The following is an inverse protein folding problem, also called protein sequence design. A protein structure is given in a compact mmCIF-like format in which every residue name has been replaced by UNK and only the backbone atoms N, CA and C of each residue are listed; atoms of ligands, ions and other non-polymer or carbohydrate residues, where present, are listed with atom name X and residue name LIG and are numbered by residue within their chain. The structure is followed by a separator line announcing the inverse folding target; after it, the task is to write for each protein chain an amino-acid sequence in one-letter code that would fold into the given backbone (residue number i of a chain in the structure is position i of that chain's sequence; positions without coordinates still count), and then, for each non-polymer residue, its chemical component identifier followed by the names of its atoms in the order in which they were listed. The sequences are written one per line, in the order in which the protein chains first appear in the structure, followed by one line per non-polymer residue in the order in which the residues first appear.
data_IF_915559211862
#
_entry.id   IF_915559211862
#
_cell.length_a   1.000
_cell.length_b   1.000
_cell.length_c   1.000
_cell.angle_alpha   90.00
_cell.angle_beta   90.00
_cell.angle_gamma   90.00
#
_symmetry.space_group_name_H-M   'P 1'
#
loop_
_entity.id
_entity.type
_entity.pdbx_description
1 polymer ?
#
# COMPACT_ATOMS: atom_id res chain seq x y z
N UNK A 1 10.86 3.61 -29.69
CA UNK A 1 10.57 4.03 -28.76
C UNK A 1 10.91 3.69 -27.38
N UNK A 2 11.60 4.44 -26.52
CA UNK A 2 11.80 4.27 -25.07
C UNK A 2 10.53 4.33 -24.49
N UNK A 3 9.89 3.46 -23.99
CA UNK A 3 8.57 4.01 -22.98
C UNK A 3 9.41 4.46 -21.56
N UNK A 4 9.60 6.21 -21.57
CA UNK A 4 10.01 6.54 -20.24
C UNK A 4 9.31 5.95 -18.86
N UNK A 5 9.62 4.92 -17.92
CA UNK A 5 9.62 4.36 -16.82
C UNK A 5 9.06 5.65 -16.11
N UNK A 6 7.32 5.58 -15.69
CA UNK A 6 7.19 6.63 -15.00
C UNK A 6 7.34 6.42 -13.33
N UNK A 7 7.66 6.64 -13.04
CA UNK A 7 7.79 6.28 -11.11
C UNK A 7 6.84 6.01 -9.88
N UNK A 8 7.06 4.36 -9.94
CA UNK A 8 5.55 4.11 -8.85
C UNK A 8 6.49 3.91 -7.79
N UNK A 9 5.39 4.31 -7.47
CA UNK A 9 5.32 4.41 -5.47
C UNK A 9 4.15 3.59 -4.91
N UNK A 10 4.96 3.04 -3.87
CA UNK A 10 4.19 2.04 -3.18
C UNK A 10 4.12 3.03 -1.60
N UNK A 11 2.70 3.15 -1.11
CA UNK A 11 2.39 3.74 0.25
C UNK A 11 1.68 2.52 1.28
N UNK A 12 2.71 2.40 2.52
CA UNK A 12 2.80 1.33 3.12
C UNK A 12 2.61 2.22 4.34
N UNK A 13 1.07 2.74 4.78
CA UNK A 13 0.64 3.28 6.36
C UNK A 13 0.29 2.26 7.40
N UNK A 14 0.99 3.17 8.43
CA UNK A 14 0.63 2.05 9.70
C UNK A 14 -1.23 2.42 10.03
N UNK A 15 -1.58 0.94 9.93
CA UNK A 15 -3.63 0.91 9.61
C UNK A 15 -3.96 1.49 11.13
N UNK A 16 -3.44 2.97 11.60
CA UNK A 16 -4.06 3.90 12.12
C UNK A 16 -4.80 4.83 11.50
N UNK A 17 -6.14 5.48 12.14
CA UNK A 17 -5.98 6.34 11.36
C UNK A 17 -6.02 8.11 11.24
N UNK A 18 -4.92 8.33 12.04
CA UNK A 18 -4.23 9.02 11.91
C UNK A 18 -2.88 9.05 10.59
N UNK A 19 -1.71 8.02 10.94
CA UNK A 19 -0.96 7.46 9.93
C UNK A 19 -1.54 7.57 8.59
N UNK A 20 -3.18 6.56 8.19
CA UNK A 20 -3.87 6.52 7.19
C UNK A 20 -3.98 7.84 6.61
N UNK A 21 -4.41 8.83 7.39
CA UNK A 21 -5.24 10.02 6.82
C UNK A 21 -4.22 10.75 6.29
N UNK A 22 -2.95 11.12 7.40
CA UNK A 22 -1.64 11.58 6.91
C UNK A 22 -0.83 11.19 5.50
N UNK A 23 -0.79 9.94 5.47
CA UNK A 23 -0.18 9.25 3.82
C UNK A 23 -1.33 9.18 3.08
N UNK A 24 -2.48 9.07 3.17
CA UNK A 24 -3.60 9.63 1.69
C UNK A 24 -3.13 11.09 1.29
N UNK A 25 -3.12 12.23 2.24
CA UNK A 25 -2.91 13.21 2.27
C UNK A 25 -1.38 13.71 1.17
N UNK A 26 -0.56 12.78 1.67
CA UNK A 26 0.44 12.69 0.90
C UNK A 26 0.88 11.89 -0.80
N UNK A 27 -0.11 11.02 -0.85
CA UNK A 27 -0.46 10.66 -2.09
C UNK A 27 -1.12 11.77 -3.09
N UNK A 28 -1.75 12.25 -2.28
CA UNK A 28 -2.71 13.33 -3.16
C UNK A 28 -1.83 14.58 -3.26
N UNK A 29 -0.93 14.95 -2.95
CA UNK A 29 0.06 15.93 -3.42
C UNK A 29 1.08 15.83 -4.14
N UNK A 30 1.51 14.01 -4.05
CA UNK A 30 2.70 13.55 -4.66
C UNK A 30 1.54 13.19 -6.32
N UNK A 31 0.86 13.22 -6.31
CA UNK A 31 -0.34 12.74 -7.55
C UNK A 31 -0.75 14.05 -8.09
N UNK A 32 -0.73 15.23 -7.45
CA UNK A 32 -1.23 16.43 -7.58
C UNK A 32 -0.23 17.72 -8.29
N UNK A 33 1.12 17.21 -7.94
CA UNK A 33 2.51 17.85 -7.83
C UNK A 33 3.18 17.31 -9.23
N UNK A 34 3.31 16.49 -10.03
CA UNK A 34 3.77 15.74 -10.31
C UNK A 34 2.78 15.00 -11.57
N UNK A 35 2.11 15.64 -12.39
CA UNK A 35 1.41 15.18 -13.58
C UNK A 35 2.15 14.28 -14.58
N UNK A 36 1.34 13.47 -14.79
CA UNK A 36 2.18 12.27 -15.58
C UNK A 36 3.59 11.55 -15.56
N UNK A 37 3.93 11.68 -14.24
CA UNK A 37 5.31 11.30 -14.24
C UNK A 37 4.84 10.23 -12.96
N UNK A 38 4.49 10.10 -12.06
CA UNK A 38 4.07 9.52 -10.47
C UNK A 38 2.86 8.66 -10.49
N UNK A 39 2.54 7.37 -10.40
CA UNK A 39 2.16 6.29 -10.06
C UNK A 39 2.13 5.88 -8.17
N UNK A 40 0.82 6.09 -7.82
CA UNK A 40 0.72 5.61 -6.18
C UNK A 40 -0.17 4.32 -6.14
N UNK A 41 0.44 3.12 -5.57
CA UNK A 41 -0.24 2.29 -4.97
C UNK A 41 -0.65 2.38 -3.75
N UNK A 42 -1.71 2.90 -2.79
CA UNK A 42 -2.00 2.98 -1.49
C UNK A 42 -1.81 1.45 -0.88
N UNK A 43 -1.25 0.99 -0.21
CA UNK A 43 -1.61 -0.72 0.40
C UNK A 43 -2.16 -0.31 1.77
N UNK A 44 -2.84 -1.32 2.27
CA UNK A 44 -3.40 -1.28 3.49
C UNK A 44 -3.71 -2.81 3.70
N UNK A 45 -4.62 -3.02 5.18
CA UNK A 45 -5.19 -4.35 5.71
C UNK A 45 -6.20 -4.80 4.76
N UNK A 46 -6.60 -5.60 4.69
CA UNK A 46 -8.50 -5.58 4.16
C UNK A 46 -9.63 -5.40 5.27
N UNK A 47 -9.33 -5.54 6.71
CA UNK A 47 -10.27 -4.44 7.04
C UNK A 47 -10.62 -3.13 7.27
N UNK A 48 -8.72 -2.34 7.31
CA UNK A 48 -9.13 -0.79 6.35
C UNK A 48 -9.09 -0.57 5.23
N UNK A 49 -8.63 -1.31 4.31
CA UNK A 49 -9.64 -1.51 3.10
C UNK A 49 -10.47 -1.12 3.17
N UNK A 50 -11.82 -2.37 3.51
CA UNK A 50 -13.42 -1.84 3.47
C UNK A 50 -13.78 -0.47 4.24
N UNK A 51 -13.27 -0.58 5.81
CA UNK A 51 -13.58 0.89 5.80
C UNK A 51 -13.23 1.82 5.41
N UNK A 52 -12.19 2.24 4.64
CA UNK A 52 -11.87 3.23 3.98
C UNK A 52 -13.05 3.05 2.93
N UNK A 53 -13.36 2.12 2.38
CA UNK A 53 -14.23 2.42 1.18
C UNK A 53 -15.97 2.96 1.33
N UNK A 54 -15.96 2.32 3.02
CA UNK A 54 -17.12 2.45 3.71
C UNK A 54 -18.07 4.02 3.82
N UNK A 55 -16.53 4.17 4.80
CA UNK A 55 -16.73 5.30 5.55
C UNK A 55 -15.96 6.34 5.22
N UNK A 56 -15.51 6.46 3.51
CA UNK A 56 -14.96 7.89 3.21
C UNK A 56 -14.82 8.14 1.73
N UNK A 57 -14.56 9.04 1.49
CA UNK A 57 -14.28 9.50 -0.51
C UNK A 57 -13.75 8.88 -0.54
N UNK A 58 -12.77 7.94 -0.58
CA UNK A 58 -11.41 7.84 -1.08
C UNK A 58 -11.37 7.23 -2.87
N UNK A 59 -12.66 6.88 -3.01
CA UNK A 59 -12.75 6.37 -4.63
C UNK A 59 -12.88 8.27 -5.19
N UNK A 60 -13.72 8.80 -4.62
CA UNK A 60 -13.98 10.10 -5.44
C UNK A 60 -13.02 10.92 -5.06
N UNK A 61 -12.19 11.08 -4.10
CA UNK A 61 -11.24 12.12 -3.79
C UNK A 61 -9.82 11.67 -5.21
N UNK A 62 -9.61 10.27 -5.36
CA UNK A 62 -8.50 10.10 -5.86
C UNK A 62 -9.03 9.82 -7.61
N UNK A 63 -10.54 9.92 -7.96
CA UNK A 63 -10.89 9.57 -9.49
C UNK A 63 -10.06 10.57 -10.57
N UNK A 64 -10.05 11.95 -9.89
CA UNK A 64 -9.03 12.98 -10.71
C UNK A 64 -8.04 12.25 -11.69
N UNK A 65 -7.37 11.69 -10.66
CA UNK A 65 -5.90 10.93 -11.12
C UNK A 65 -6.16 9.75 -12.00
N UNK A 66 -7.45 9.06 -12.42
CA UNK A 66 -7.16 7.83 -13.33
C UNK A 66 -6.33 7.13 -12.67
N UNK A 67 -5.62 5.97 -13.86
CA UNK A 67 -5.16 4.82 -13.14
C UNK A 67 -3.93 4.97 -12.19
N UNK A 68 -3.47 6.29 -12.04
CA UNK A 68 -2.17 6.72 -11.48
C UNK A 68 -2.37 6.47 -10.04
N UNK A 69 -3.82 5.96 -9.96
CA UNK A 69 -3.65 5.71 -7.97
C UNK A 69 -4.20 4.61 -8.03
N UNK A 70 -3.71 3.59 -7.47
CA UNK A 70 -4.45 2.09 -7.00
C UNK A 70 -4.68 2.23 -5.60
N UNK A 71 -5.70 1.34 -4.48
CA UNK A 71 -5.88 1.18 -3.58
C UNK A 71 -6.07 -0.25 -3.49
N UNK A 72 -4.77 -0.92 -2.89
CA UNK A 72 -5.03 -2.42 -2.36
C UNK A 72 -4.82 -2.68 -1.10
N UNK A 73 -4.98 -4.34 -1.02
CA UNK A 73 -5.36 -4.33 0.38
C UNK A 73 -4.62 -5.95 0.57
N UNK A 74 -4.11 -6.13 1.59
CA UNK A 74 -3.66 -7.79 1.99
C UNK A 74 -3.87 -8.11 3.41
N UNK A 75 -3.96 -9.50 3.50
CA UNK A 75 -4.80 -9.81 4.80
C UNK A 75 -3.53 -9.43 6.20
N UNK A 76 -4.12 -9.11 7.21
CA UNK A 76 -3.09 -8.75 8.04
C UNK A 76 -2.87 -9.86 9.09
N UNK A 77 -3.58 -10.98 9.06
CA UNK A 77 -3.01 -12.28 9.56
C UNK A 77 -3.71 -12.49 10.49
N UNK A 78 -4.75 -11.45 10.80
CA UNK A 78 -5.04 -11.41 12.39
C UNK A 78 -6.91 -12.18 12.10
N UNK A 79 -7.52 -12.93 13.10
CA UNK A 79 -8.60 -13.38 13.78
C UNK A 79 -9.79 -12.51 12.86
N UNK A 80 -10.92 -13.15 12.40
CA UNK A 80 -11.95 -12.69 12.32
C UNK A 80 -12.57 -11.60 13.45
N UNK A 81 -12.36 -12.13 14.42
CA UNK A 81 -12.89 -11.69 15.88
C UNK A 81 -12.20 -10.51 16.22
N UNK A 82 -10.95 -10.14 15.83
CA UNK A 82 -10.37 -9.11 16.30
C UNK A 82 -10.17 -8.05 15.11
N UNK A 83 -11.39 -7.67 15.24
CA UNK A 83 -11.82 -6.30 14.27
C UNK A 83 -12.05 -5.01 14.85
N UNK A 84 -12.41 -5.46 16.36
CA UNK A 84 -12.55 -3.74 17.59
C UNK A 84 -11.22 -3.44 17.83
N UNK A 85 -10.41 -2.40 17.02
CA UNK A 85 -9.40 -1.55 17.34
C UNK A 85 -8.40 -2.21 17.89
N UNK A 86 -6.99 -2.12 17.39
CA UNK A 86 -6.08 -3.08 17.31
C UNK A 86 -5.24 -2.48 19.03
N UNK A 87 -5.23 -3.10 20.24
CA UNK A 87 -4.39 -3.40 21.07
C UNK A 87 -3.35 -2.96 20.67
N UNK A 88 -2.33 -2.87 21.43
CA UNK A 88 -0.79 -2.56 21.72
C UNK A 88 -0.23 -4.36 21.27
N UNK A 89 -1.15 -5.50 21.35
CA UNK A 89 -0.35 -7.13 21.17
C UNK A 89 -1.05 -6.98 20.00
N UNK A 90 -2.03 -6.64 19.16
CA UNK A 90 -2.76 -6.96 17.88
C UNK A 90 -2.09 -5.76 16.77
N UNK A 91 -1.09 -4.65 17.19
CA UNK A 91 -0.52 -3.94 16.27
C UNK A 91 0.81 -4.81 16.26
N UNK A 92 1.82 -5.58 17.34
CA UNK A 92 2.68 -6.02 17.18
C UNK A 92 2.44 -7.66 16.45
N UNK A 93 1.24 -8.75 16.76
CA UNK A 93 0.98 -9.59 15.99
C UNK A 93 0.93 -9.00 14.19
N UNK A 94 0.05 -7.81 13.76
CA UNK A 94 -0.03 -7.58 12.66
C UNK A 94 1.42 -7.71 12.17
N UNK A 95 2.47 -6.61 12.56
CA UNK A 95 3.78 -6.33 12.44
C UNK A 95 4.69 -7.62 11.77
N UNK A 96 4.15 -8.56 12.53
CA UNK A 96 5.09 -9.71 12.44
C UNK A 96 4.77 -10.61 11.32
N UNK A 97 2.94 -10.99 11.49
CA UNK A 97 2.41 -11.50 10.29
C UNK A 97 2.43 -10.96 8.73
N UNK A 98 2.80 -9.36 9.10
CA UNK A 98 3.26 -8.59 7.37
C UNK A 98 4.86 -9.24 7.14
N UNK A 99 5.69 -8.96 8.25
CA UNK A 99 6.75 -9.28 7.88
C UNK A 99 6.58 -10.37 7.28
N UNK A 100 5.91 -11.75 8.28
CA UNK A 100 6.39 -12.81 7.33
C UNK A 100 6.10 -12.64 5.83
N UNK A 101 4.52 -12.50 5.74
CA UNK A 101 4.00 -12.07 4.14
C UNK A 101 5.25 -11.81 3.20
N UNK A 102 5.65 -10.31 3.82
CA UNK A 102 6.82 -9.75 2.91
C UNK A 102 8.04 -10.28 2.47
N UNK A 103 8.51 -11.46 3.06
CA UNK A 103 10.12 -12.49 2.44
C UNK A 103 9.00 -13.29 1.91
N UNK A 104 7.73 -13.60 1.89
CA UNK A 104 7.03 -14.90 1.35
C UNK A 104 6.71 -14.55 -0.26
N UNK A 105 7.38 -15.40 -0.77
CA UNK A 105 7.56 -15.28 -3.02
C UNK A 105 6.36 -15.06 -2.83
N UNK A 106 5.39 -16.25 -2.53
CA UNK A 106 3.92 -16.21 -3.19
C UNK A 106 2.94 -15.56 -2.09
N UNK A 107 3.49 -14.68 -1.30
CA UNK A 107 2.54 -13.58 -0.75
C UNK A 107 1.72 -12.47 -1.67
N UNK A 108 0.67 -12.22 -1.29
CA UNK A 108 0.23 -11.15 -2.07
C UNK A 108 0.99 -9.90 -1.61
N UNK A 109 1.33 -9.25 -0.24
CA UNK A 109 2.16 -8.25 0.26
C UNK A 109 3.36 -8.40 -0.98
N UNK A 110 4.20 -9.31 -1.46
CA UNK A 110 5.24 -9.56 -1.68
C UNK A 110 5.01 -9.14 -3.34
N UNK A 111 3.99 -9.60 -4.10
CA UNK A 111 3.61 -9.11 -4.95
C UNK A 111 3.28 -7.81 -5.45
N UNK A 112 2.39 -7.05 -4.67
CA UNK A 112 2.27 -5.92 -4.68
C UNK A 112 3.40 -4.57 -4.19
N UNK A 113 4.00 -5.21 -3.26
CA UNK A 113 5.62 -4.77 -3.14
C UNK A 113 6.20 -4.79 -4.30
N UNK A 114 6.10 -5.67 -5.19
CA UNK A 114 7.47 -5.71 -6.10
C UNK A 114 6.52 -5.29 -7.51
N UNK A 115 5.10 -4.90 -7.78
CA UNK A 115 4.95 -4.66 -9.29
C UNK A 115 3.08 -3.14 -9.02
N UNK A 116 3.20 -3.11 -7.47
CA UNK A 116 2.20 -2.47 -7.19
C UNK A 116 0.74 -3.12 -7.58
N UNK A 117 0.82 -4.13 -7.54
CA UNK A 117 -0.56 -4.76 -8.15
C UNK A 117 -1.68 -4.31 -9.65
N UNK A 118 -1.01 -4.74 -10.77
CA UNK A 118 -1.73 -4.91 -11.87
C UNK A 118 -2.26 -6.26 -12.42
N UNK A 119 -2.41 -6.75 -11.52
CA UNK A 119 -3.28 -8.36 -11.59
C UNK A 119 -3.52 -8.56 -12.98
N UNK A 120 -2.57 -9.66 -13.91
CA UNK A 120 -3.26 -9.47 -14.89
C UNK A 120 -3.48 -9.07 -16.19
N UNK A 121 -2.34 -7.35 -16.30
CA UNK A 121 -2.52 -6.45 -17.37
C UNK A 121 -0.94 -6.87 -17.93
N UNK A 122 -0.68 -6.16 -19.09
CA UNK A 122 0.60 -6.55 -19.73
C UNK A 122 1.80 -5.59 -19.60
N UNK A 123 0.98 -4.93 -18.66
CA UNK A 123 1.87 -3.14 -18.17
C UNK A 123 2.43 -3.65 -17.08
N UNK A 124 2.66 -4.72 -16.44
CA UNK A 124 3.42 -4.56 -14.96
C UNK A 124 4.34 -3.90 -14.69
N UNK A 125 4.36 -3.08 -14.18
CA UNK A 125 5.45 -1.61 -13.46
C UNK A 125 6.05 -2.08 -12.51
N UNK A 126 7.07 -2.34 -12.33
CA UNK A 126 8.07 -2.61 -11.10
C UNK A 126 8.14 -0.94 -10.59
N UNK A 127 7.73 -1.30 -9.17
CA UNK A 127 8.25 -0.49 -8.36
C UNK A 127 9.51 -0.11 -8.20
N UNK A 128 9.04 1.62 -8.31
CA UNK A 128 10.75 2.05 -8.00
C UNK A 128 10.97 3.10 -6.61
N UNK A 129 9.88 3.14 -5.81
CA UNK A 129 9.95 3.76 -4.39
C UNK A 129 8.84 3.14 -3.17
N UNK A 130 9.39 2.62 -2.28
CA UNK A 130 8.60 2.39 -1.26
C UNK A 130 8.43 3.30 0.30
N UNK A 131 7.30 3.80 0.64
CA UNK A 131 7.30 4.90 1.56
C UNK A 131 6.56 3.95 2.10
N UNK A 132 6.94 3.60 3.35
CA UNK A 132 6.63 3.18 4.84
C UNK A 132 6.62 3.80 5.72
N UNK A 133 5.33 3.57 6.87
CA UNK A 133 5.70 4.02 8.08
C UNK A 133 6.95 3.19 9.41
N UNK A 134 7.47 4.16 10.13
CA UNK A 134 8.53 3.44 10.72
C UNK A 134 8.34 1.98 11.58
N UNK A 135 7.45 1.44 11.73
CA UNK A 135 7.15 0.15 12.36
C UNK A 135 7.42 -0.70 11.66
N UNK A 136 7.56 -0.74 10.35
CA UNK A 136 7.54 -1.71 9.33
C UNK A 136 8.89 -1.42 8.84
N UNK A 137 9.98 -1.94 9.73
CA UNK A 137 11.84 -1.58 9.33
C UNK A 137 11.53 -2.94 8.36
N UNK A 138 10.93 -4.24 8.28
CA UNK A 138 11.49 -5.26 7.60
C UNK A 138 11.54 -4.77 6.23
N UNK A 139 10.44 -3.78 5.62
CA UNK A 139 10.59 -3.57 4.53
C UNK A 139 11.42 -3.09 4.04
N UNK A 140 12.72 -2.42 4.19
CA UNK A 140 14.01 -1.88 3.99
C UNK A 140 14.98 -3.41 3.78
N UNK A 141 14.73 -4.57 4.25
CA UNK A 141 15.22 -5.86 3.82
C UNK A 141 14.82 -6.57 2.73
N UNK A 142 13.93 -6.16 2.81
CA UNK A 142 12.77 -6.55 1.76
C UNK A 142 12.92 -6.47 0.38
N UNK A 143 12.83 -4.85 0.59
CA UNK A 143 13.13 -4.28 -1.08
C UNK A 143 14.72 -4.18 -1.92
N UNK A 144 15.85 -4.72 -0.68
CA UNK A 144 17.34 -4.93 -1.02
C UNK A 144 17.37 -6.07 -2.11
N UNK A 145 16.03 -6.91 -1.87
CA UNK A 145 15.78 -8.23 -2.60
C UNK A 145 15.00 -8.18 -3.94
N UNK A 146 13.77 -6.83 -3.86
CA UNK A 146 12.80 -6.63 -5.20
C UNK A 146 14.21 -5.87 -6.48
#
# INVERSE_FOLDING_TARGET
METQQGTHVVIFPLPLQGPINCMLSLADLMLALSEATISVTFITTNAVATRLTRHSDIGARFAKYGPRFSLESVPDGLGPDDNDLPGAHQVSDLIDSLATQAVDAGSRLREVLTYGCLWGQPDRRPVTCIIADGPFWFMVDVTKEL
#
